data_IF_231478784269
#
_entry.id   IF_231478784269
#
_cell.length_a   1.000
_cell.length_b   1.000
_cell.length_c   1.000
_cell.angle_alpha   90.00
_cell.angle_beta   90.00
_cell.angle_gamma   90.00
#
_symmetry.space_group_name_H-M   'P 1'
#
loop_
_entity.id
_entity.type
_entity.pdbx_description
1 polymer ?
#
# COMPACT_ATOMS: atom_id res chain seq x y z
N UNK A 1 15.38 4.91 28.21
CA UNK A 1 15.33 4.86 26.20
C UNK A 1 14.78 4.39 25.66
N UNK A 2 13.79 3.25 26.12
CA UNK A 2 13.09 2.16 25.65
C UNK A 2 11.58 2.50 25.72
N UNK A 3 11.06 4.08 26.71
CA UNK A 3 10.17 4.32 26.87
C UNK A 3 9.72 5.34 25.68
N UNK A 4 11.04 6.12 25.30
CA UNK A 4 10.67 6.54 23.62
C UNK A 4 11.00 6.08 22.31
N UNK A 5 11.78 4.94 22.43
CA UNK A 5 11.86 4.12 21.21
C UNK A 5 10.13 3.11 20.73
N UNK A 6 9.53 3.12 21.97
CA UNK A 6 7.92 2.42 22.55
C UNK A 6 7.01 3.80 21.63
N UNK A 7 7.43 4.83 22.33
CA UNK A 7 6.53 5.97 21.64
C UNK A 7 6.61 6.52 20.33
N UNK A 8 7.84 6.51 19.78
CA UNK A 8 7.93 6.39 18.38
C UNK A 8 7.44 4.95 17.77
N UNK A 9 7.65 3.89 18.18
CA UNK A 9 6.92 2.52 17.27
C UNK A 9 5.58 3.07 16.83
N UNK A 10 4.76 3.34 18.47
CA UNK A 10 3.20 3.41 18.48
C UNK A 10 3.06 4.30 17.26
N UNK A 11 3.15 5.79 17.38
CA UNK A 11 3.28 6.89 16.17
C UNK A 11 3.55 6.26 14.74
N UNK A 12 4.40 5.89 15.05
CA UNK A 12 4.96 5.28 13.26
C UNK A 12 3.60 3.82 13.08
N UNK A 13 3.29 3.21 13.98
CA UNK A 13 2.07 2.12 13.61
C UNK A 13 1.02 3.04 13.62
N UNK A 14 0.40 4.44 14.21
CA UNK A 14 -0.91 4.55 14.34
C UNK A 14 -0.56 5.83 13.09
N UNK A 15 0.36 6.25 12.09
CA UNK A 15 0.40 6.84 11.00
C UNK A 15 0.59 6.24 10.07
N UNK A 16 0.61 4.94 10.52
CA UNK A 16 0.89 3.77 9.27
C UNK A 16 -1.10 3.15 8.77
N UNK A 17 -1.27 2.76 10.22
CA UNK A 17 -2.91 2.92 9.77
C UNK A 17 -3.83 3.65 9.16
N UNK A 18 -3.40 5.14 9.11
CA UNK A 18 -4.22 6.27 8.87
C UNK A 18 -3.72 5.98 7.23
N UNK A 19 -2.45 5.93 6.79
CA UNK A 19 -2.06 6.28 5.60
C UNK A 19 -2.84 5.03 4.49
N UNK A 20 -2.06 3.80 5.02
CA UNK A 20 -3.37 2.49 4.64
C UNK A 20 -4.13 2.70 4.77
N UNK A 21 -5.40 3.36 5.99
CA UNK A 21 -6.59 3.54 5.35
C UNK A 21 -7.25 4.47 4.45
N UNK A 22 -6.39 5.74 4.01
CA UNK A 22 -6.63 6.91 2.90
C UNK A 22 -5.60 5.56 1.75
N UNK A 23 -4.79 5.37 1.51
CA UNK A 23 -4.46 4.35 0.19
C UNK A 23 -6.26 3.43 -0.19
N UNK A 24 -6.78 2.96 0.51
CA UNK A 24 -8.13 2.07 0.45
C UNK A 24 -9.23 3.07 0.03
N UNK A 25 -9.44 4.50 0.52
CA UNK A 25 -10.51 5.46 0.17
C UNK A 25 -9.70 6.02 -1.17
N UNK A 26 -8.41 5.78 -1.83
CA UNK A 26 -8.38 6.24 -2.91
C UNK A 26 -8.22 5.51 -4.40
N UNK A 27 -8.23 3.88 -4.02
CA UNK A 27 -8.34 3.40 -4.88
C UNK A 27 -9.91 3.41 -5.15
N UNK A 28 -11.01 3.29 -3.92
CA UNK A 28 -12.37 3.21 -4.53
C UNK A 28 -13.36 4.51 -4.97
N UNK A 29 -12.34 5.87 -4.90
CA UNK A 29 -12.49 7.10 -5.48
C UNK A 29 -12.06 7.22 -6.64
N UNK A 30 -10.90 6.44 -6.63
CA UNK A 30 -9.94 5.98 -8.48
C UNK A 30 -10.79 5.94 -9.38
N UNK A 31 -11.46 4.64 -8.92
CA UNK A 31 -13.03 3.60 -9.31
C UNK A 31 -13.82 4.39 -10.21
N UNK A 32 -14.72 5.25 -8.70
CA UNK A 32 -15.72 5.60 -8.78
C UNK A 32 -15.60 7.06 -9.58
N UNK A 33 -14.44 7.74 -9.50
CA UNK A 33 -14.09 9.40 -9.68
C UNK A 33 -13.17 9.47 -10.65
N UNK A 34 -12.40 8.76 -10.97
CA UNK A 34 -11.20 8.70 -12.19
C UNK A 34 -9.80 9.66 -11.11
N UNK A 35 -9.10 9.98 -12.30
CA UNK A 35 -7.76 10.91 -11.35
C UNK A 35 -8.22 11.91 -10.79
N UNK A 36 -8.70 12.26 -9.72
CA UNK A 36 -8.16 13.45 -8.72
C UNK A 36 -7.36 13.69 -7.71
N UNK A 37 -7.09 15.22 -7.97
CA UNK A 37 -6.12 15.52 -7.32
C UNK A 37 -5.63 15.40 -6.32
N UNK A 38 -6.75 15.60 -5.54
CA UNK A 38 -6.35 15.06 -3.74
C UNK A 38 -5.93 13.58 -3.39
N UNK A 39 -6.89 12.49 -4.21
CA UNK A 39 -6.51 11.28 -4.05
C UNK A 39 -5.07 10.87 -4.88
N UNK A 40 -4.66 11.61 -5.64
CA UNK A 40 -3.63 11.33 -6.58
C UNK A 40 -4.01 9.68 -7.56
N UNK A 41 -3.22 9.70 -8.82
CA UNK A 41 -2.88 8.21 -8.94
C UNK A 41 -3.02 7.14 -8.65
N UNK A 42 -3.69 6.78 -7.09
CA UNK A 42 -3.64 5.42 -6.05
C UNK A 42 -3.96 4.30 -6.57
N UNK A 43 -4.99 4.23 -7.62
CA UNK A 43 -5.46 3.34 -8.29
C UNK A 43 -4.61 2.59 -9.54
N UNK A 44 -4.24 3.48 -9.93
CA UNK A 44 -3.15 3.81 -11.32
C UNK A 44 -2.05 2.77 -11.03
N UNK A 45 -1.20 3.59 -9.72
CA UNK A 45 -0.18 2.59 -9.50
C UNK A 45 -0.30 1.18 -8.63
N UNK A 46 -1.74 1.03 -8.13
CA UNK A 46 -1.83 -0.05 -7.88
C UNK A 46 -2.15 -1.28 -9.21
N UNK A 47 -3.05 -0.91 -10.06
CA UNK A 47 -3.00 -1.66 -11.30
C UNK A 47 -1.44 -2.00 -11.69
N UNK A 48 -0.76 -0.81 -12.13
CA UNK A 48 0.89 -0.65 -12.82
C UNK A 48 1.17 -1.83 -12.08
N UNK A 49 1.48 -1.76 -9.96
CA UNK A 49 2.01 -2.63 -8.96
C UNK A 49 1.97 -4.71 -9.79
N UNK A 50 0.46 -4.59 -10.07
CA UNK A 50 -0.57 -5.65 -10.25
C UNK A 50 -0.23 -6.38 -11.75
N UNK A 51 0.40 -5.14 -12.73
CA UNK A 51 0.54 -5.84 -13.99
C UNK A 51 2.44 -6.40 -14.14
N UNK A 52 2.84 -5.21 -13.43
CA UNK A 52 4.22 -5.26 -13.09
C UNK A 52 4.41 -6.71 -13.22
N UNK A 53 3.85 -7.25 -11.58
CA UNK A 53 3.86 -8.45 -10.97
C UNK A 53 3.29 -9.60 -11.65
N UNK A 54 2.39 -9.56 -12.63
CA UNK A 54 1.77 -10.29 -14.06
C UNK A 54 2.57 -10.36 -14.87
N UNK A 55 3.37 -9.54 -15.41
CA UNK A 55 4.18 -9.75 -16.67
C UNK A 55 5.24 -10.31 -16.48
N UNK A 56 6.26 -9.95 -15.28
CA UNK A 56 7.10 -10.77 -14.78
C UNK A 56 6.86 -12.10 -14.62
N UNK A 57 5.72 -12.90 -14.88
CA UNK A 57 5.27 -14.29 -15.04
C UNK A 57 5.22 -14.91 -13.43
N UNK A 58 5.93 -16.56 -13.44
CA UNK A 58 6.35 -17.32 -12.16
C UNK A 58 7.06 -16.64 -11.34
N UNK A 59 8.04 -15.49 -11.58
CA UNK A 59 9.08 -14.76 -10.68
C UNK A 59 8.41 -13.78 -9.95
N UNK A 60 7.27 -12.99 -10.75
CA UNK A 60 6.22 -12.00 -10.29
C UNK A 60 5.54 -12.69 -9.00
N UNK A 61 5.10 -13.63 -9.21
CA UNK A 61 4.24 -14.57 -8.69
C UNK A 61 4.94 -14.85 -7.41
N UNK A 62 6.03 -15.12 -7.01
CA UNK A 62 6.98 -15.88 -6.07
C UNK A 62 7.30 -14.71 -5.57
N UNK A 63 7.47 -13.70 -6.01
CA UNK A 63 7.94 -11.97 -5.29
C UNK A 63 6.60 -11.54 -4.61
N UNK A 64 5.41 -11.68 -4.71
CA UNK A 64 4.28 -11.27 -4.41
C UNK A 64 3.99 -12.42 -3.06
N UNK A 65 4.24 -13.81 -3.06
CA UNK A 65 4.26 -14.60 -1.94
C UNK A 65 4.81 -14.47 -1.18
N UNK A 66 6.29 -14.12 -1.38
CA UNK A 66 7.20 -13.42 -0.32
C UNK A 66 6.76 -11.94 0.15
N UNK A 67 6.21 -11.27 -0.76
CA UNK A 67 5.53 -9.80 0.15
C UNK A 67 4.42 -10.35 0.87
N UNK A 68 3.42 -10.89 0.50
CA UNK A 68 2.20 -11.26 1.27
C UNK A 68 2.58 -12.28 2.67
N UNK A 69 4.05 -13.00 2.87
CA UNK A 69 4.61 -14.05 3.75
C UNK A 69 5.43 -12.45 4.53
N UNK A 70 5.86 -11.35 4.35
CA UNK A 70 6.34 -10.71 5.12
C UNK A 70 5.23 -9.59 5.73
N UNK A 71 3.88 -9.42 5.36
CA UNK A 71 3.15 -8.55 5.39
C UNK A 71 1.98 -8.86 6.67
N UNK A 72 1.91 -10.56 7.06
CA UNK A 72 1.71 -11.13 8.18
C UNK A 72 2.38 -11.10 8.89
#
# INVERSE_FOLDING_TARGET
>A
MDNAMRMIGDLVKSLTSILVGVVGLGVVAGVVFGDTWFFGDVLGNLVGLIQSLGDAGLVGLLAAAILIGLLK
#
